data_IF_506979683466
#
_entry.id   IF_506979683466
#
_cell.length_a   1.000
_cell.length_b   1.000
_cell.length_c   1.000
_cell.angle_alpha   90.00
_cell.angle_beta   90.00
_cell.angle_gamma   90.00
#
_symmetry.space_group_name_H-M   'P 1'
#
loop_
_entity.id
_entity.type
_entity.pdbx_description
1 polymer ?
#
# COMPACT_ATOMS: atom_id res chain seq x y z
N UNK A 1 3.89 7.92 -19.97
CA UNK A 1 3.41 8.81 -19.43
C UNK A 1 3.05 9.96 -20.57
N UNK A 2 2.10 10.13 -20.23
CA UNK A 2 0.94 10.79 -21.61
C UNK A 2 1.37 12.81 -21.12
N UNK A 3 1.81 12.98 -22.40
CA UNK A 3 1.61 14.51 -22.50
C UNK A 3 0.22 15.12 -21.68
N UNK A 4 -0.50 14.93 -20.76
CA UNK A 4 -1.51 14.82 -19.98
C UNK A 4 -1.16 15.95 -18.73
N UNK A 5 -1.91 17.30 -18.79
CA UNK A 5 -1.52 18.28 -17.76
C UNK A 5 -1.17 17.74 -16.64
N UNK A 6 -2.09 16.45 -15.80
CA UNK A 6 -1.81 16.03 -14.74
C UNK A 6 -1.37 14.45 -15.10
N UNK A 7 -0.64 13.65 -14.51
CA UNK A 7 -0.32 12.53 -15.00
C UNK A 7 -1.29 11.39 -14.39
N UNK A 8 -2.21 10.48 -14.91
CA UNK A 8 -3.03 9.79 -14.51
C UNK A 8 -2.14 8.86 -13.94
N UNK A 9 -2.13 8.07 -12.44
CA UNK A 9 -1.92 7.17 -12.17
C UNK A 9 -2.64 5.67 -12.14
N UNK A 10 -1.77 4.60 -12.78
CA UNK A 10 -2.35 3.18 -12.97
C UNK A 10 -1.67 2.29 -12.41
N UNK A 11 -2.32 1.50 -11.86
CA UNK A 11 -1.30 0.17 -11.19
C UNK A 11 -1.25 -0.87 -12.36
N UNK A 12 -0.20 -1.70 -12.49
CA UNK A 12 0.44 -2.59 -13.55
C UNK A 12 0.62 -3.53 -12.92
N UNK A 13 0.49 -4.78 -13.68
CA UNK A 13 0.85 -5.90 -13.68
C UNK A 13 1.55 -6.65 -14.38
N UNK A 14 2.66 -7.43 -13.82
CA UNK A 14 3.48 -8.04 -14.36
C UNK A 14 3.91 -9.50 -13.79
N UNK A 15 3.84 -10.62 -14.80
CA UNK A 15 4.11 -11.80 -14.31
C UNK A 15 5.28 -12.62 -14.84
N UNK A 16 5.89 -13.28 -13.93
CA UNK A 16 7.28 -14.41 -14.43
C UNK A 16 6.87 -15.64 -13.67
N UNK A 17 7.16 -16.39 -14.53
CA UNK A 17 7.77 -17.96 -13.71
C UNK A 17 8.90 -18.13 -13.25
N UNK A 18 10.23 -17.34 -13.90
CA UNK A 18 11.23 -17.84 -13.79
C UNK A 18 11.86 -16.60 -13.38
N UNK A 19 11.96 -15.38 -13.50
CA UNK A 19 12.13 -14.19 -13.23
C UNK A 19 13.46 -13.54 -14.33
N UNK A 20 13.20 -14.24 -15.26
CA UNK A 20 13.94 -13.76 -16.64
C UNK A 20 12.76 -13.72 -17.80
N UNK A 21 11.56 -14.39 -17.89
CA UNK A 21 10.59 -13.57 -18.56
C UNK A 21 9.61 -13.72 -18.13
N UNK A 22 8.95 -12.14 -18.27
CA UNK A 22 8.19 -10.97 -18.03
C UNK A 22 7.63 -10.65 -18.67
N UNK A 23 5.62 -11.36 -18.49
CA UNK A 23 4.53 -10.93 -19.37
C UNK A 23 3.86 -10.08 -18.48
N UNK A 24 3.64 -8.77 -19.74
CA UNK A 24 2.77 -7.69 -19.25
C UNK A 24 1.02 -8.14 -19.08
N UNK A 25 0.51 -7.96 -18.04
CA UNK A 25 -0.90 -8.08 -17.96
C UNK A 25 -1.44 -6.98 -18.14
N UNK A 26 -2.68 -6.78 -18.55
CA UNK A 26 -3.74 -5.55 -18.50
C UNK A 26 -3.41 -4.69 -16.74
N UNK A 27 -3.80 -3.26 -17.34
CA UNK A 27 -3.40 -2.46 -15.70
C UNK A 27 -4.76 -3.30 -14.69
N UNK A 28 -4.50 -2.78 -13.20
CA UNK A 28 -5.34 -3.07 -12.56
C UNK A 28 -6.72 -1.98 -12.56
N UNK A 29 -7.87 -2.17 -13.09
CA UNK A 29 -9.16 -1.25 -12.62
C UNK A 29 -10.09 -1.38 -11.68
N UNK A 30 -10.28 -0.39 -10.86
CA UNK A 30 -10.76 0.03 -9.78
C UNK A 30 -12.20 1.14 -10.21
N UNK A 31 -13.29 -0.15 -10.11
CA UNK A 31 -14.26 0.95 -11.10
C UNK A 31 -14.43 2.42 -10.01
N UNK A 32 -14.40 2.51 -8.66
CA UNK A 32 -14.86 3.53 -8.36
C UNK A 32 -13.89 4.57 -7.83
N UNK A 33 -12.46 4.06 -8.26
CA UNK A 33 -11.54 4.81 -7.62
C UNK A 33 -10.37 4.72 -9.13
N UNK A 34 -10.45 5.13 -10.38
CA UNK A 34 -9.72 4.80 -11.49
C UNK A 34 -8.36 4.98 -11.32
N UNK A 35 -7.55 6.14 -10.41
CA UNK A 35 -6.35 6.00 -9.66
C UNK A 35 -5.93 5.76 -8.69
N UNK A 36 -4.77 4.65 -8.99
CA UNK A 36 -4.28 3.94 -7.96
C UNK A 36 -3.20 4.39 -7.67
N UNK A 37 -2.19 4.42 -6.45
CA UNK A 37 -0.89 4.34 -6.31
C UNK A 37 -0.54 3.17 -5.25
N UNK A 38 0.68 2.89 -5.12
CA UNK A 38 1.02 1.95 -4.16
C UNK A 38 0.52 0.33 -3.98
N UNK A 39 -0.08 -0.08 -4.88
CA UNK A 39 -0.73 -1.50 -4.86
C UNK A 39 -0.10 -2.20 -4.61
N UNK A 40 -1.01 -3.43 -3.63
CA UNK A 40 -0.22 -4.56 -3.42
C UNK A 40 -1.25 -5.48 -3.34
N UNK A 41 -0.59 -6.57 -3.80
CA UNK A 41 -1.00 -7.89 -4.31
C UNK A 41 -1.18 -8.93 -2.84
N UNK A 42 -2.25 -9.29 -2.46
CA UNK A 42 -1.95 -10.29 -0.90
C UNK A 42 -1.16 -11.62 -1.18
N UNK A 43 -0.89 -12.81 -0.42
CA UNK A 43 0.11 -13.23 -0.55
C UNK A 43 -0.59 -14.23 -0.87
N UNK A 44 -1.86 -14.65 -0.23
CA UNK A 44 -2.78 -15.61 -0.70
C UNK A 44 -4.25 -15.17 -1.23
N UNK A 45 -5.24 -16.06 -2.17
CA UNK A 45 -6.27 -15.89 -2.38
C UNK A 45 -7.01 -15.71 -0.90
N UNK A 46 -8.31 -14.88 -1.00
CA UNK A 46 -9.58 -14.46 -0.40
C UNK A 46 -10.79 -14.66 -0.60
N UNK A 47 -11.38 -16.08 -0.34
CA UNK A 47 -12.88 -15.91 -0.77
C UNK A 47 -12.53 -16.74 -1.86
N UNK A 48 -11.35 -17.09 -2.87
CA UNK A 48 -11.16 -17.95 -3.98
C UNK A 48 -10.67 -17.10 -4.86
N UNK A 49 -10.46 -15.45 -4.49
CA UNK A 49 -10.12 -14.13 -5.55
C UNK A 49 -8.63 -13.96 -5.18
N UNK A 50 -8.35 -13.12 -5.85
CA UNK A 50 -7.23 -12.60 -5.56
C UNK A 50 -7.53 -11.05 -4.92
N UNK A 51 -6.82 -10.93 -4.40
CA UNK A 51 -6.80 -9.75 -3.19
C UNK A 51 -5.65 -8.69 -2.93
N UNK A 52 -5.87 -7.54 -3.25
CA UNK A 52 -5.54 -6.29 -3.29
C UNK A 52 -5.85 -5.57 -2.24
N UNK A 53 -4.12 -5.14 -1.44
CA UNK A 53 -4.53 -3.25 -0.58
C UNK A 53 -4.26 -2.60 -1.94
N UNK A 54 -5.43 -1.37 -2.15
CA UNK A 54 -5.18 -0.48 -2.89
C UNK A 54 -5.09 1.14 -2.81
N UNK A 55 -4.65 1.69 -3.22
CA UNK A 55 -4.35 3.59 -2.35
C UNK A 55 -5.35 4.09 -3.34
N UNK A 56 -6.68 4.97 -3.15
CA UNK A 56 -7.17 5.67 -4.09
C UNK A 56 -6.61 6.98 -3.89
N UNK A 57 -6.80 7.23 -5.35
CA UNK A 57 -5.95 8.60 -5.48
C UNK A 57 -7.40 9.81 -5.47
N UNK A 58 -8.08 9.02 -5.61
CA UNK A 58 -9.29 10.17 -6.25
C UNK A 58 -10.46 10.30 -4.80
N UNK A 59 -10.90 11.88 -5.23
CA UNK A 59 -11.55 12.19 -3.78
C UNK A 59 -13.15 11.79 -3.36
N UNK A 60 -13.59 11.18 -4.55
CA UNK A 60 -14.73 10.13 -4.03
C UNK A 60 -15.36 9.81 -2.90
N UNK A 61 -14.10 9.18 -2.44
CA UNK A 61 -14.00 8.31 -0.62
C UNK A 61 -14.02 9.28 0.09
N UNK A 62 -15.23 9.55 0.90
CA UNK A 62 -15.25 10.05 2.10
C UNK A 62 -13.78 10.65 3.01
N UNK A 63 -12.64 9.95 2.71
CA UNK A 63 -11.69 10.01 3.45
C UNK A 63 -10.53 11.03 3.57
N UNK A 64 -11.55 11.79 2.51
CA UNK A 64 -10.76 13.74 1.86
C UNK A 64 -9.45 13.61 1.25
N UNK A 65 -9.42 14.22 0.13
CA UNK A 65 -8.27 14.32 -1.09
C UNK A 65 -7.12 13.01 -1.09
N UNK A 66 -8.11 11.67 -2.04
CA UNK A 66 -7.06 10.75 -1.86
C UNK A 66 -5.96 9.84 -0.82
N UNK A 67 -6.17 8.68 -0.60
CA UNK A 67 -5.11 8.49 0.34
C UNK A 67 -6.06 7.27 1.47
N UNK A 68 -5.37 6.90 2.39
CA UNK A 68 -5.71 5.32 3.07
C UNK A 68 -5.50 4.50 2.09
N UNK A 69 -5.15 3.49 2.88
CA UNK A 69 -5.34 2.27 2.18
C UNK A 69 -6.65 0.92 2.56
N UNK A 70 -7.14 0.73 1.14
CA UNK A 70 -8.37 0.11 0.47
C UNK A 70 -7.70 -1.48 0.65
N UNK A 71 -8.83 -2.11 0.09
CA UNK A 71 -8.89 -3.73 -0.11
C UNK A 71 -10.09 -3.93 -0.90
N UNK A 72 -9.57 -4.67 -2.42
CA UNK A 72 -10.99 -4.96 -3.13
C UNK A 72 -10.41 -6.48 -3.41
N UNK A 73 -11.14 -7.53 -4.50
CA UNK A 73 -11.03 -8.78 -4.62
C UNK A 73 -11.44 -8.35 -6.33
N UNK A 74 -10.10 -9.29 -7.15
CA UNK A 74 -10.35 -9.59 -8.40
C UNK A 74 -10.38 -10.98 -8.72
N UNK A 75 -11.75 -11.40 -9.56
CA UNK A 75 -11.68 -12.79 -9.69
C UNK A 75 -10.36 -13.77 -11.03
N UNK A 76 -9.88 -12.98 -11.58
CA UNK A 76 -8.79 -12.85 -12.62
C UNK A 76 -7.92 -11.70 -13.19
N UNK A 77 -6.74 -12.14 -12.35
CA UNK A 77 -5.35 -11.70 -12.23
C UNK A 77 -4.92 -11.11 -13.81
N UNK A 78 -5.68 -11.74 -14.74
CA UNK A 78 -5.16 -11.29 -16.14
C UNK A 78 -6.06 -9.98 -17.00
N UNK A 79 -7.03 -9.90 -15.91
CA UNK A 79 -8.42 -8.99 -16.27
C UNK A 79 -8.76 -8.20 -15.26
N UNK A 80 -7.66 -8.31 -14.31
CA UNK A 80 -8.23 -7.51 -12.58
C UNK A 80 -8.86 -6.31 -12.76
N UNK A 81 -10.22 -6.48 -12.17
CA UNK A 81 -11.00 -5.88 -11.78
C UNK A 81 -11.92 -5.64 -10.57
N UNK A 82 -11.76 -4.72 -9.96
CA UNK A 82 -11.81 -4.27 -8.70
C UNK A 82 -13.28 -3.56 -8.62
N UNK A 83 -14.76 -4.00 -8.19
CA UNK A 83 -15.83 -3.08 -8.53
C UNK A 83 -16.09 -2.97 -6.91
N UNK A 84 -15.42 -3.08 -5.89
CA UNK A 84 -15.58 -2.06 -4.86
C UNK A 84 -14.44 -2.45 -3.67
N UNK A 85 -14.33 -1.05 -3.28
CA UNK A 85 -13.07 -1.29 -2.10
C UNK A 85 -13.57 -0.90 -0.87
N UNK A 86 -13.14 -1.62 0.22
CA UNK A 86 -13.30 -1.07 1.63
C UNK A 86 -12.17 -0.86 1.96
N UNK A 87 -12.09 0.06 2.67
CA UNK A 87 -11.17 1.11 3.22
C UNK A 87 -10.95 0.17 4.61
N UNK A 88 -9.55 0.03 4.81
CA UNK A 88 -8.81 -0.94 5.62
C UNK A 88 -8.32 -0.13 7.04
N UNK A 89 -7.33 0.94 6.05
CA UNK A 89 -6.83 1.94 6.76
C UNK A 89 -6.95 3.11 6.56
N UNK A 90 -7.36 4.00 7.28
CA UNK A 90 -8.10 5.45 6.83
C UNK A 90 -6.79 6.48 7.41
N UNK A 91 -6.59 7.74 6.59
CA UNK A 91 -5.86 8.62 7.32
C UNK A 91 -6.49 8.89 8.79
N UNK A 92 -5.29 9.87 9.57
CA UNK A 92 -5.42 10.11 11.04
C UNK A 92 -4.86 11.37 11.28
N UNK A 93 -6.20 11.76 11.41
CA UNK A 93 -5.42 13.66 11.77
C UNK A 93 -4.69 13.49 13.32
N UNK A 94 -3.44 14.52 12.68
CA UNK A 94 -2.38 14.84 14.18
C UNK A 94 -1.80 13.28 14.04
N UNK A 95 -1.52 12.31 13.74
CA UNK A 95 -0.92 11.19 13.27
C UNK A 95 0.30 11.54 12.59
N UNK A 96 1.14 10.30 12.27
CA UNK A 96 2.35 9.75 10.80
C UNK A 96 0.97 9.84 9.75
N UNK A 97 0.19 9.66 9.68
CA UNK A 97 -0.76 9.24 8.53
C UNK A 97 -1.73 10.47 8.27
N UNK A 98 -1.34 11.72 9.07
CA UNK A 98 -2.52 12.80 8.79
C UNK A 98 -2.70 13.62 6.88
N UNK A 99 -1.57 13.30 6.21
CA UNK A 99 -1.57 13.82 4.72
C UNK A 99 -1.81 12.36 3.85
N UNK A 100 -1.22 11.46 3.73
CA UNK A 100 -1.41 9.96 2.93
C UNK A 100 -1.11 8.98 4.00
N UNK A 101 -0.94 8.04 3.64
CA UNK A 101 -0.20 6.54 3.81
C UNK A 101 -0.69 5.44 2.95
N UNK A 102 0.00 4.47 2.55
CA UNK A 102 -0.37 3.35 1.85
C UNK A 102 0.59 1.95 2.30
N UNK A 103 0.04 1.26 1.10
CA UNK A 103 0.93 0.00 1.73
C UNK A 103 2.38 0.03 1.12
N UNK A 104 3.50 -1.21 1.80
CA UNK A 104 4.27 -0.95 1.11
C UNK A 104 4.81 -2.26 0.77
N UNK A 105 4.86 -3.18 1.81
CA UNK A 105 5.21 -4.49 1.05
C UNK A 105 4.70 -5.86 1.33
N UNK A 106 4.48 -6.56 0.57
CA UNK A 106 3.45 -7.37 0.52
C UNK A 106 2.75 -8.09 2.15
N UNK A 107 1.71 -8.64 2.83
CA UNK A 107 1.67 -8.63 3.99
C UNK A 107 2.79 -9.97 4.28
N UNK A 108 2.91 -10.41 5.96
CA UNK A 108 3.54 -11.03 6.61
C UNK A 108 3.04 -11.91 7.27
N UNK A 109 2.46 -13.34 6.83
CA UNK A 109 1.40 -13.95 7.54
C UNK A 109 2.58 -14.69 9.29
N UNK A 110 1.47 -14.02 10.28
CA UNK A 110 1.82 -15.10 11.37
C UNK A 110 0.87 -15.83 12.03
N UNK A 111 0.77 -16.46 12.94
CA UNK A 111 -0.55 -17.09 13.96
C UNK A 111 -1.30 -16.21 14.29
N UNK A 112 -1.19 -14.75 14.22
CA UNK A 112 -2.29 -13.74 15.02
C UNK A 112 -2.81 -13.04 13.78
N UNK A 113 -2.31 -12.59 12.68
CA UNK A 113 -3.04 -11.89 12.18
C UNK A 113 -1.57 -11.87 10.43
N UNK A 114 -2.09 -10.93 9.63
CA UNK A 114 -1.09 -10.28 8.50
C UNK A 114 -0.37 -9.17 9.34
N UNK A 115 0.74 -8.89 9.22
CA UNK A 115 1.57 -7.64 9.74
C UNK A 115 1.74 -7.03 7.86
N UNK A 116 1.64 -6.33 8.21
CA UNK A 116 1.92 -4.48 7.23
C UNK A 116 2.80 -3.51 7.58
N UNK A 117 4.01 -3.62 6.43
CA UNK A 117 5.01 -2.88 6.58
C UNK A 117 4.62 -1.72 5.76
N UNK A 118 4.31 -0.81 6.29
CA UNK A 118 3.14 0.87 5.39
C UNK A 118 4.30 1.81 5.34
N UNK A 119 3.91 2.55 4.44
CA UNK A 119 4.06 4.13 4.61
C UNK A 119 3.05 5.14 5.25
N UNK A 120 3.65 6.29 6.07
CA UNK A 120 2.78 7.54 6.71
C UNK A 120 3.07 8.72 6.21
N UNK A 121 2.60 9.54 5.67
CA UNK A 121 2.77 10.60 5.59
C UNK A 121 2.45 11.72 6.11
N UNK A 122 3.25 13.00 6.78
CA UNK A 122 2.48 14.12 7.30
C UNK A 122 2.89 15.40 6.68
N UNK A 123 2.78 16.26 7.07
CA UNK A 123 2.90 17.84 6.64
C UNK A 123 3.78 18.44 8.01
N UNK A 124 4.78 18.80 7.16
CA UNK A 124 5.83 19.82 8.44
C UNK A 124 6.41 20.78 7.57
N UNK A 125 6.64 21.64 8.24
CA UNK A 125 7.33 23.30 8.11
C UNK A 125 8.08 23.03 6.84
N UNK A 126 8.84 22.01 7.20
CA UNK A 126 9.67 21.73 6.14
C UNK A 126 9.21 20.62 4.28
N UNK A 127 8.18 20.79 4.49
CA UNK A 127 7.51 19.94 3.91
C UNK A 127 7.02 18.67 4.17
N UNK A 128 6.52 17.56 3.05
CA UNK A 128 6.38 16.05 3.57
C UNK A 128 7.34 15.09 4.08
N UNK A 129 7.12 14.98 5.19
CA UNK A 129 7.90 14.13 5.86
C UNK A 129 6.79 12.11 5.58
N UNK A 130 8.15 11.56 5.11
CA UNK A 130 7.38 10.07 5.15
C UNK A 130 8.32 9.35 5.70
N UNK A 131 7.57 8.42 6.38
CA UNK A 131 7.88 7.41 7.46
C UNK A 131 7.32 6.44 7.24
N UNK A 132 7.98 4.63 7.56
CA UNK A 132 7.86 3.35 7.94
C UNK A 132 7.17 3.33 8.98
N UNK A 133 5.82 2.51 9.01
CA UNK A 133 5.33 1.93 9.87
C UNK A 133 4.38 0.56 9.91
N UNK A 134 4.55 0.04 11.55
CA UNK A 134 3.65 -1.31 11.03
C UNK A 134 2.23 -1.32 11.77
N UNK A 135 1.64 -2.08 11.19
CA UNK A 135 0.00 -2.53 11.93
C UNK A 135 -0.20 -3.67 11.23
N UNK A 136 -1.46 -4.61 12.31
CA UNK A 136 -1.92 -5.44 11.37
C UNK A 136 -3.65 -5.71 11.18
N UNK A 137 -3.83 -6.75 10.35
CA UNK A 137 -5.21 -7.36 9.86
C UNK A 137 -5.03 -8.51 10.52
N UNK A 138 -6.80 -8.69 10.56
CA UNK A 138 -7.31 -10.47 10.92
C UNK A 138 -6.76 -11.15 9.77
N UNK A 139 -6.79 -12.99 9.98
CA UNK A 139 -6.24 -13.78 9.23
C UNK A 139 -7.55 -14.85 8.50
N UNK A 140 -9.02 -14.16 8.86
CA UNK A 140 -10.01 -14.64 8.04
C UNK A 140 -10.38 -13.25 7.14
N UNK A 141 -10.10 -12.33 7.98
CA UNK A 141 -10.52 -10.65 7.11
C UNK A 141 -9.28 -9.85 7.07
N UNK A 142 -8.31 -10.35 5.84
CA UNK A 142 -7.44 -9.53 5.71
C UNK A 142 -7.51 -7.70 5.19
N UNK A 143 -9.13 -7.14 5.23
CA UNK A 143 -9.40 -5.79 5.43
C UNK A 143 -9.74 -5.39 6.85
N UNK A 144 -9.22 -5.75 7.61
CA UNK A 144 -10.11 -5.78 9.15
C UNK A 144 -8.80 -5.31 10.07
N UNK A 145 -8.76 -4.38 10.32
CA UNK A 145 -7.12 -3.74 11.23
C UNK A 145 -7.86 -4.76 12.84
N UNK A 146 -7.11 -5.27 13.38
CA UNK A 146 -6.75 -5.73 14.64
C UNK A 146 -5.72 -5.19 15.21
N UNK A 147 -4.65 -4.41 15.43
CA UNK A 147 -3.28 -3.38 15.62
C UNK A 147 -3.66 -2.25 15.01
N UNK A 148 -3.22 -1.71 15.50
CA UNK A 148 -3.26 0.05 15.04
C UNK A 148 -1.76 0.36 15.42
N UNK A 149 -1.00 1.80 14.65
CA UNK A 149 0.76 1.45 14.49
C UNK A 149 0.54 2.63 16.00
N UNK A 150 1.44 2.25 16.61
CA UNK A 150 1.38 2.67 18.37
C UNK A 150 2.60 4.06 17.32
N UNK A 151 3.01 4.36 16.33
CA UNK A 151 3.80 4.73 15.89
C UNK A 151 4.52 5.09 14.83
N UNK A 152 6.10 5.41 14.17
CA UNK A 152 6.70 5.37 13.52
C UNK A 152 7.82 4.30 13.46
N UNK A 153 8.01 3.41 12.84
CA UNK A 153 8.99 2.26 12.96
C UNK A 153 10.08 2.96 12.50
N UNK A 154 10.29 3.35 11.26
CA UNK A 154 11.52 4.03 10.32
C UNK A 154 11.35 5.32 10.09
N UNK A 155 12.29 6.00 10.15
CA UNK A 155 12.13 7.87 9.89
C UNK A 155 13.39 8.15 9.41
N UNK A 156 13.88 9.04 8.40
CA UNK A 156 14.69 9.34 8.50
C UNK A 156 15.22 10.88 9.57
N UNK A 157 16.57 10.59 9.75
CA UNK A 157 17.57 11.52 10.95
C UNK A 157 18.72 11.76 10.57
N UNK A 158 18.72 12.92 11.16
CA UNK A 158 19.94 13.73 10.03
C UNK A 158 20.18 13.51 9.07
N UNK A 159 21.67 13.30 8.38
CA UNK A 159 21.89 13.27 6.79
C UNK A 159 20.85 12.60 5.77
N UNK A 160 19.94 11.48 6.50
CA UNK A 160 19.09 10.81 5.65
C UNK A 160 17.88 11.58 5.33
N UNK A 161 17.80 12.97 5.99
CA UNK A 161 16.94 13.55 5.19
C UNK A 161 17.12 14.56 4.10
N UNK A 162 18.31 14.39 3.63
CA UNK A 162 18.75 14.60 2.38
C UNK A 162 18.96 14.10 1.12
N UNK A 163 18.04 14.49 0.37
CA UNK A 163 18.51 13.25 -1.03
C UNK A 163 18.12 13.84 -2.12
N UNK A 164 17.64 12.78 -3.25
CA UNK A 164 17.22 12.56 -4.60
C UNK A 164 15.41 13.59 -4.01
N UNK A 165 14.81 13.08 -3.34
CA UNK A 165 13.53 13.52 -2.25
C UNK A 165 13.80 13.78 -1.09
N UNK A 166 14.05 14.53 -0.73
CA UNK A 166 13.93 15.06 1.27
C UNK A 166 13.28 14.57 2.06
N UNK A 167 13.88 14.16 3.34
CA UNK A 167 12.56 13.36 4.50
C UNK A 167 11.91 12.35 4.19
N UNK A 168 12.16 11.46 3.06
CA UNK A 168 11.82 10.33 2.54
C UNK A 168 12.50 9.24 3.35
N UNK A 169 11.50 8.40 3.84
CA UNK A 169 11.98 6.69 3.83
C UNK A 169 10.49 5.67 3.04
N UNK A 170 11.06 5.12 2.40
CA UNK A 170 10.17 4.22 1.44
C UNK A 170 10.69 2.80 1.51
N UNK A 171 9.55 1.68 1.68
CA UNK A 171 9.67 0.23 1.24
C UNK A 171 8.88 0.19 0.33
N UNK A 172 9.70 -0.92 -0.48
CA UNK A 172 8.91 -1.37 -1.39
C UNK A 172 8.80 -2.99 -1.24
N UNK A 173 9.47 -3.43 -0.42
CA UNK A 173 9.31 -4.89 -0.37
C UNK A 173 9.50 -5.16 1.26
N UNK A 174 9.31 -6.03 1.95
CA UNK A 174 9.89 -7.01 3.15
C UNK A 174 9.72 -8.46 3.22
N UNK A 175 10.68 -9.42 3.83
CA UNK A 175 10.27 -10.55 4.17
C UNK A 175 10.86 -10.89 5.50
N UNK A 176 10.25 -12.25 6.14
CA UNK A 176 10.18 -12.96 6.83
C UNK A 176 10.91 -14.18 6.84
N UNK A 177 12.13 -14.25 7.49
CA UNK A 177 12.46 -15.79 7.85
C UNK A 177 12.09 -16.71 8.75
N UNK A 178 12.33 -17.75 8.60
CA UNK A 178 11.89 -18.91 9.93
C UNK A 178 11.92 -18.80 11.30
N UNK A 179 12.75 -17.72 11.49
CA UNK A 179 13.68 -17.41 12.98
C UNK A 179 12.19 -16.18 13.34
N UNK A 180 11.51 -15.66 12.38
CA UNK A 180 10.81 -14.63 12.51
C UNK A 180 11.58 -12.93 12.60
N UNK A 181 12.92 -13.25 11.69
CA UNK A 181 13.52 -11.65 11.45
C UNK A 181 12.87 -11.53 10.93
N UNK A 182 12.80 -9.86 10.36
CA UNK A 182 12.37 -9.53 9.18
C UNK A 182 12.81 -8.33 8.50
N UNK A 183 13.19 -8.81 7.05
CA UNK A 183 14.19 -7.41 6.88
C UNK A 183 13.21 -6.75 5.42
N UNK A 184 13.40 -5.28 5.57
CA UNK A 184 12.80 -3.89 5.41
C UNK A 184 13.33 -3.98 4.22
#
# INVERSE_FOLDING_TARGET
ENDLPQGVAAAGIVRTKDLKHWERLENLKTLRSPQQRNVVLHPEFVDGKYAFYTRPMDDFIETGSGGGIGFGLCDDITHAVIDEERMTSLRKYHTITEAKNGAGATPIKTDRGWIHIAHGVRNTAAGLRYVIYAFATDLKDPAKVIAEPSGLLIGPRGEERVGDVSNVVFTNGAIANEKGEVFI
#
